data_IF_551497361465
#
_entry.id   IF_551497361465
#
_cell.length_a   1.000
_cell.length_b   1.000
_cell.length_c   1.000
_cell.angle_alpha   90.00
_cell.angle_beta   90.00
_cell.angle_gamma   90.00
#
_symmetry.space_group_name_H-M   'P 1'
#
loop_
_entity.id
_entity.type
_entity.pdbx_description
1 polymer ?
#
# COMPACT_ATOMS: atom_id res chain seq x y z
N UNK A 1 26.17 19.03 -6.92
CA UNK A 1 25.64 17.74 -5.94
C UNK A 1 24.25 17.61 -5.53
N UNK A 2 23.75 16.04 -6.08
CA UNK A 2 22.23 15.81 -6.09
C UNK A 2 21.59 15.42 -4.46
N UNK A 3 20.80 17.08 -4.07
CA UNK A 3 20.53 16.96 -2.81
C UNK A 3 19.22 15.84 -2.49
N UNK A 4 19.94 15.61 -1.57
CA UNK A 4 19.76 14.48 -0.63
C UNK A 4 17.92 14.23 -0.51
N UNK A 5 17.52 13.92 -1.35
CA UNK A 5 15.68 13.51 -1.54
C UNK A 5 15.22 12.99 0.33
N UNK A 6 14.63 13.94 1.31
CA UNK A 6 14.09 13.32 2.41
C UNK A 6 12.67 12.44 2.23
N UNK A 7 12.64 11.48 3.03
CA UNK A 7 11.96 10.64 3.01
C UNK A 7 10.68 11.31 4.33
N UNK A 8 9.38 11.38 3.80
CA UNK A 8 8.20 12.33 4.68
C UNK A 8 7.41 11.40 4.96
N UNK A 9 6.90 11.26 6.19
CA UNK A 9 6.12 9.97 7.21
C UNK A 9 4.92 10.96 7.48
N UNK A 10 3.79 10.72 7.08
CA UNK A 10 2.54 11.43 7.04
C UNK A 10 1.74 10.39 8.15
N UNK A 11 1.48 10.51 9.40
CA UNK A 11 0.58 10.18 9.47
C UNK A 11 -1.17 10.74 9.37
N UNK A 12 -2.15 9.88 8.77
CA UNK A 12 -3.35 11.01 8.33
C UNK A 12 -4.75 10.33 8.95
N UNK A 13 -4.55 9.89 10.11
CA UNK A 13 -5.56 9.20 11.16
C UNK A 13 -6.13 8.00 10.10
N UNK A 14 -7.92 8.16 11.10
CA UNK A 14 -9.07 7.90 9.70
C UNK A 14 -9.33 8.67 8.46
N UNK A 15 -9.52 8.33 7.25
CA UNK A 15 -9.49 9.24 5.70
C UNK A 15 -10.90 8.18 5.40
N UNK A 16 -11.39 9.00 4.72
CA UNK A 16 -12.53 8.55 3.15
C UNK A 16 -11.45 8.04 2.23
N UNK A 17 -11.85 6.87 1.68
CA UNK A 17 -10.67 6.25 0.68
C UNK A 17 -10.71 7.14 -0.87
N UNK A 18 -11.73 8.09 -1.27
CA UNK A 18 -11.70 8.55 -2.26
C UNK A 18 -10.84 9.74 -2.25
N UNK A 19 -10.74 10.31 -0.97
CA UNK A 19 -10.12 11.68 -1.01
C UNK A 19 -8.66 11.13 -0.79
N UNK A 20 -8.10 10.42 -0.37
CA UNK A 20 -7.14 10.10 -0.16
C UNK A 20 -6.63 9.56 -1.64
N UNK A 21 -7.70 8.63 -2.53
CA UNK A 21 -7.03 8.64 -3.52
C UNK A 21 -7.00 9.33 -4.71
N UNK A 22 -7.82 10.38 -4.53
CA UNK A 22 -7.38 11.90 -4.77
C UNK A 22 -6.29 12.53 -5.07
N UNK A 23 -6.08 12.64 -3.66
CA UNK A 23 -4.78 13.03 -3.09
C UNK A 23 -2.94 12.13 -3.53
N UNK A 24 -3.31 11.15 -3.52
CA UNK A 24 -2.77 10.10 -4.33
C UNK A 24 -1.84 10.93 -5.85
N UNK A 25 -3.18 10.79 -6.57
CA UNK A 25 -3.11 11.29 -8.21
C UNK A 25 -2.28 12.49 -7.99
N UNK A 26 -3.03 13.36 -7.35
CA UNK A 26 -2.71 14.83 -7.78
C UNK A 26 -1.35 14.54 -7.16
N UNK A 27 -0.77 14.65 -6.30
CA UNK A 27 0.70 14.18 -5.80
C UNK A 27 1.48 13.63 -6.73
N UNK A 28 1.38 12.19 -7.33
CA UNK A 28 1.95 11.88 -8.36
C UNK A 28 1.90 13.06 -9.87
N UNK A 29 1.03 13.80 -10.05
CA UNK A 29 0.84 14.66 -10.96
C UNK A 29 1.39 16.01 -11.33
N UNK A 30 1.76 16.21 -9.62
CA UNK A 30 2.53 17.38 -9.19
C UNK A 30 3.83 17.27 -9.07
N UNK A 31 4.44 15.62 -9.80
CA UNK A 31 5.56 15.39 -8.89
C UNK A 31 6.51 16.02 -9.49
N UNK A 32 7.82 17.06 -8.82
CA UNK A 32 8.96 17.29 -9.59
C UNK A 32 10.31 16.18 -9.18
N UNK A 33 11.16 16.73 -9.92
CA UNK A 33 12.14 15.63 -9.83
C UNK A 33 13.34 15.97 -8.36
N UNK A 34 12.64 17.15 -8.14
CA UNK A 34 13.04 17.27 -6.19
C UNK A 34 12.05 17.15 -5.35
N UNK A 35 10.65 16.78 -6.10
CA UNK A 35 9.63 16.14 -4.68
C UNK A 35 10.12 15.05 -3.87
N UNK A 36 10.08 15.44 -2.68
CA UNK A 36 10.33 14.30 -1.61
C UNK A 36 9.15 13.14 -1.78
N UNK A 37 10.03 11.94 -1.40
CA UNK A 37 9.42 10.73 -1.19
C UNK A 37 8.13 10.70 -0.28
N UNK A 38 7.18 10.31 0.34
CA UNK A 38 6.11 10.09 0.96
C UNK A 38 5.84 8.70 1.05
N UNK A 39 5.96 8.75 2.44
CA UNK A 39 5.07 7.47 3.27
C UNK A 39 3.82 8.35 4.15
N UNK A 40 2.34 7.80 3.40
CA UNK A 40 1.42 7.85 4.28
C UNK A 40 0.93 6.76 4.84
N UNK A 41 0.54 7.20 6.06
CA UNK A 41 0.12 5.99 7.01
C UNK A 41 -0.99 6.22 7.63
N UNK A 42 -2.28 5.47 7.34
CA UNK A 42 -3.40 5.77 7.87
C UNK A 42 -4.78 4.48 7.46
N UNK A 43 -6.10 4.91 7.94
CA UNK A 43 -6.83 3.93 7.47
C UNK A 43 -8.18 4.23 7.25
N UNK A 44 -8.65 3.63 6.54
CA UNK A 44 -10.51 3.81 6.00
C UNK A 44 -11.36 3.77 6.60
N UNK A 45 -12.11 4.11 6.55
CA UNK A 45 -13.86 3.84 6.52
C UNK A 45 -14.31 2.43 5.89
N UNK A 46 -15.13 1.82 6.12
CA UNK A 46 -15.24 1.09 5.60
C UNK A 46 -15.87 0.95 3.99
N UNK A 47 -15.34 0.23 3.22
CA UNK A 47 -14.96 0.24 1.47
C UNK A 47 -14.34 -0.95 1.19
N UNK A 48 -15.08 -1.44 -0.53
CA UNK A 48 -14.54 -2.55 -1.12
C UNK A 48 -14.08 -1.91 -2.14
N UNK A 49 -12.95 -2.23 -2.67
CA UNK A 49 -12.51 -1.83 -3.92
C UNK A 49 -11.82 -2.68 -4.50
N UNK A 50 -11.96 -2.72 -5.79
CA UNK A 50 -11.23 -3.35 -6.76
C UNK A 50 -10.07 -3.05 -7.53
N UNK A 51 -9.39 -3.76 -7.96
CA UNK A 51 -8.08 -3.99 -8.76
C UNK A 51 -8.11 -3.75 -10.36
N UNK A 52 -7.29 -3.52 -11.09
CA UNK A 52 -7.28 -3.93 -12.51
C UNK A 52 -7.90 -4.84 -12.98
N UNK A 53 -7.12 -6.20 -12.44
CA UNK A 53 -7.51 -7.54 -12.54
C UNK A 53 -9.11 -7.80 -12.26
N UNK A 54 -9.40 -7.20 -11.73
CA UNK A 54 -10.54 -7.66 -11.57
C UNK A 54 -11.36 -7.53 -12.41
N UNK A 55 -12.56 -8.78 -13.13
CA UNK A 55 -13.49 -8.50 -13.94
C UNK A 55 -15.12 -8.80 -13.67
N UNK A 56 -14.90 -9.55 -12.44
CA UNK A 56 -16.34 -9.74 -11.41
C UNK A 56 -17.36 -8.25 -11.40
N UNK A 57 -18.61 -8.38 -11.96
CA UNK A 57 -19.74 -7.16 -11.23
C UNK A 57 -19.73 -7.92 -9.54
N UNK A 58 -20.10 -6.77 -8.70
CA UNK A 58 -20.69 -7.09 -7.20
C UNK A 58 -22.10 -6.19 -7.39
N UNK A 59 -22.93 -7.34 -6.46
CA UNK A 59 -24.31 -6.51 -6.25
C UNK A 59 -24.71 -5.57 -5.28
N UNK A 60 -23.23 -4.77 -4.87
CA UNK A 60 -22.98 -3.24 -3.58
C UNK A 60 -21.68 -3.17 -4.22
N UNK A 61 -21.83 -1.46 -3.74
CA UNK A 61 -20.60 -0.37 -4.13
C UNK A 61 -19.32 -0.86 -3.83
N UNK A 62 -19.37 -0.97 -4.70
CA UNK A 62 -17.71 -1.09 -4.82
C UNK A 62 -16.37 0.10 -5.75
N UNK A 63 -15.79 0.73 -5.48
CA UNK A 63 -14.82 1.49 -5.56
C UNK A 63 -14.01 0.69 -6.64
N UNK A 64 -13.50 1.50 -8.06
CA UNK A 64 -12.63 1.14 -8.90
C UNK A 64 -11.30 1.64 -8.53
N UNK A 65 -10.38 1.29 -8.17
CA UNK A 65 -9.13 1.77 -8.47
C UNK A 65 -8.22 1.05 -9.77
N UNK A 66 -7.28 1.54 -9.61
CA UNK A 66 -5.79 1.43 -10.72
C UNK A 66 -4.80 0.60 -10.22
N UNK A 67 -5.25 0.17 -8.72
CA UNK A 67 -4.28 -1.02 -8.31
C UNK A 67 -4.31 -2.56 -8.81
N UNK A 68 -3.10 -3.10 -8.38
CA UNK A 68 -3.01 -4.66 -9.07
C UNK A 68 -4.16 -5.51 -7.86
N UNK A 69 -4.22 -6.65 -8.40
CA UNK A 69 -4.94 -7.61 -7.97
C UNK A 69 -6.47 -7.46 -7.87
N UNK A 70 -7.65 -8.08 -7.37
CA UNK A 70 -8.68 -8.04 -7.48
C UNK A 70 -9.25 -7.79 -6.18
N UNK A 71 -11.03 -7.82 -6.07
CA UNK A 71 -11.27 -6.98 -4.99
C UNK A 71 -10.56 -7.15 -3.50
N UNK A 72 -10.68 -5.87 -2.74
CA UNK A 72 -10.54 -6.15 -1.36
C UNK A 72 -11.24 -5.15 -0.30
N UNK A 73 -11.30 -5.53 0.60
CA UNK A 73 -11.97 -4.85 1.99
C UNK A 73 -11.14 -3.68 2.53
N UNK A 74 -10.72 -2.62 2.93
CA UNK A 74 -10.73 -1.76 4.19
C UNK A 74 -11.30 -1.08 5.28
N UNK A 75 -11.13 -0.93 6.40
CA UNK A 75 -12.02 -0.70 7.43
C UNK A 75 -11.16 -0.52 8.59
N UNK A 76 -12.04 0.38 9.67
CA UNK A 76 -11.06 0.98 10.92
C UNK A 76 -10.36 -0.29 11.78
N UNK A 77 -9.61 -0.28 12.40
CA UNK A 77 -8.51 -1.59 12.71
C UNK A 77 -7.28 -2.52 11.77
N UNK A 78 -7.51 -1.59 10.30
CA UNK A 78 -6.39 -1.96 9.64
C UNK A 78 -5.76 -0.93 8.95
N UNK A 79 -4.72 -1.31 9.21
CA UNK A 79 -3.40 -0.10 9.15
C UNK A 79 -3.14 -0.15 7.58
N UNK A 80 -3.24 0.71 6.78
CA UNK A 80 -3.05 1.15 5.75
C UNK A 80 -2.03 2.21 4.95
N UNK A 81 -0.26 2.09 4.50
CA UNK A 81 0.19 2.18 4.21
C UNK A 81 0.93 2.64 2.90
N UNK A 82 0.30 3.76 2.18
CA UNK A 82 0.62 4.53 0.89
C UNK A 82 2.34 4.74 0.07
N UNK A 83 3.17 3.84 -0.46
CA UNK A 83 4.53 4.29 -0.34
C UNK A 83 4.82 5.31 -1.42
N UNK A 84 4.24 6.96 -1.53
CA UNK A 84 4.38 7.79 -2.75
C UNK A 84 6.04 7.80 -3.04
N UNK A 85 6.26 6.98 -3.28
CA UNK A 85 7.78 6.94 -3.87
C UNK A 85 8.54 6.82 -5.26
N UNK A 86 9.51 7.85 -5.49
CA UNK A 86 9.18 8.01 -7.19
C UNK A 86 10.44 6.74 -7.25
N UNK A 87 10.56 5.67 -7.66
CA UNK A 87 10.92 4.26 -8.35
C UNK A 87 12.13 4.30 -9.01
N UNK A 88 12.04 5.39 -10.31
CA UNK A 88 12.81 5.58 -11.16
C UNK A 88 14.08 6.43 -10.49
N UNK A 89 13.37 7.42 -10.26
CA UNK A 89 14.64 8.52 -9.16
C UNK A 89 15.45 7.46 -8.06
N UNK A 90 14.46 6.55 -7.38
CA UNK A 90 15.45 5.84 -6.51
C UNK A 90 16.29 4.76 -7.08
N UNK A 91 16.28 4.36 -8.29
CA UNK A 91 16.69 2.87 -9.12
C UNK A 91 16.15 2.18 -8.69
N UNK A 92 15.16 1.49 -7.58
CA UNK A 92 14.46 0.49 -7.31
C UNK A 92 13.36 -0.11 -8.25
N UNK A 93 13.57 -1.13 -8.14
CA UNK A 93 12.14 -2.58 -9.36
C UNK A 93 11.15 -2.17 -8.02
N UNK A 94 9.84 -2.04 -8.52
CA UNK A 94 8.73 -2.60 -8.00
C UNK A 94 8.64 -3.97 -6.99
N UNK A 95 8.92 -4.88 -7.99
CA UNK A 95 9.23 -6.56 -6.93
C UNK A 95 10.45 -5.78 -6.14
N UNK A 96 11.32 -5.32 -6.39
CA UNK A 96 12.63 -5.14 -5.21
C UNK A 96 11.67 -3.95 -3.83
N UNK A 97 10.96 -2.89 -4.29
CA UNK A 97 10.27 -2.67 -2.87
C UNK A 97 9.26 -3.46 -2.51
N UNK A 98 8.47 -4.52 -2.64
CA UNK A 98 7.19 -5.29 -2.37
C UNK A 98 8.21 -6.34 -1.68
N UNK A 99 9.47 -7.03 -2.10
CA UNK A 99 10.31 -7.61 -1.30
C UNK A 99 10.62 -7.08 -0.17
N UNK A 100 11.23 -5.88 -0.09
CA UNK A 100 12.06 -4.86 0.82
C UNK A 100 10.30 -5.20 2.32
N UNK A 101 9.16 -4.45 1.55
CA UNK A 101 8.06 -4.72 2.25
C UNK A 101 7.86 -5.40 3.11
N UNK A 102 7.74 -6.50 2.70
CA UNK A 102 7.42 -8.10 2.96
C UNK A 102 8.57 -8.70 3.95
N UNK A 103 9.60 -8.15 4.02
CA UNK A 103 10.76 -8.55 4.55
C UNK A 103 10.82 -7.67 6.21
N UNK A 104 10.13 -6.36 5.82
CA UNK A 104 10.04 -5.69 7.38
C UNK A 104 8.46 -5.89 8.06
N UNK A 105 7.61 -6.66 7.25
CA UNK A 105 6.21 -6.79 7.56
C UNK A 105 6.64 -8.02 8.67
N UNK A 106 7.51 -9.31 7.93
CA UNK A 106 7.94 -10.48 8.69
C UNK A 106 8.78 -10.09 9.54
N UNK A 107 10.02 -9.50 10.15
CA UNK A 107 10.34 -9.28 10.59
C UNK A 107 9.77 -8.28 12.38
N UNK A 108 9.12 -7.33 11.91
CA UNK A 108 7.93 -7.02 12.82
C UNK A 108 7.27 -7.89 13.39
N UNK A 109 6.17 -9.02 12.37
CA UNK A 109 5.53 -9.96 13.25
C UNK A 109 6.19 -10.74 14.01
N UNK A 110 7.95 -11.02 13.41
CA UNK A 110 8.39 -11.86 14.86
C UNK A 110 9.10 -11.21 15.81
N UNK A 111 9.15 -10.05 15.62
CA UNK A 111 9.55 -9.16 17.15
C UNK A 111 8.23 -9.45 17.88
N UNK A 112 6.94 -9.15 17.85
CA UNK A 112 5.98 -9.61 18.38
C UNK A 112 6.12 -11.41 18.64
N UNK A 113 6.58 -12.07 18.37
CA UNK A 113 6.78 -13.44 18.32
C UNK A 113 5.62 -13.90 17.50
N UNK A 114 5.13 -13.61 16.41
CA UNK A 114 4.01 -14.15 15.30
C UNK A 114 5.01 -14.84 14.30
N UNK A 115 4.85 -16.22 14.12
CA UNK A 115 5.57 -16.63 13.04
C UNK A 115 4.39 -16.47 12.00
N UNK A 116 5.31 -15.37 10.78
CA UNK A 116 4.70 -15.58 9.40
C UNK A 116 5.30 -15.63 8.39
N UNK A 117 4.65 -15.68 6.88
CA UNK A 117 5.66 -15.92 6.12
C UNK A 117 4.87 -15.56 4.36
N UNK A 118 5.55 -15.11 3.75
CA UNK A 118 5.37 -15.00 2.06
C UNK A 118 4.96 -16.38 1.56
N UNK A 119 3.62 -15.81 0.95
CA UNK A 119 3.21 -16.79 -0.30
C UNK A 119 3.35 -16.73 -1.41
N UNK A 120 3.98 -17.10 -2.72
CA UNK A 120 4.49 -17.25 -3.82
C UNK A 120 3.37 -16.93 -4.19
N UNK A 121 2.51 -18.13 -4.54
CA UNK A 121 1.11 -18.72 -5.46
C UNK A 121 -0.09 -17.49 -5.06
N UNK A 122 0.02 -17.49 -3.58
CA UNK A 122 -1.28 -16.06 -3.50
C UNK A 122 -0.81 -15.18 -2.88
N UNK A 123 -0.31 -13.97 -3.69
CA UNK A 123 0.52 -13.02 -2.85
C UNK A 123 -0.03 -12.37 -1.75
N UNK A 124 0.93 -12.38 -0.82
CA UNK A 124 0.65 -11.52 0.89
C UNK A 124 1.18 -12.07 1.23
N UNK A 125 1.08 -11.86 2.99
CA UNK A 125 1.81 -12.19 3.95
C UNK A 125 0.71 -12.79 5.02
N UNK A 126 1.10 -14.35 5.10
CA UNK A 126 0.17 -15.40 6.25
C UNK A 126 0.61 -15.78 7.36
N UNK A 127 -0.53 -15.88 8.17
CA UNK A 127 -0.25 -15.79 9.75
C UNK A 127 -1.10 -17.76 9.83
N UNK A 128 -0.83 -18.58 10.67
CA UNK A 128 -1.71 -19.68 10.97
C UNK A 128 -2.59 -20.04 9.23
N UNK A 129 -2.02 -19.87 8.33
CA UNK A 129 -2.62 -20.06 7.01
C UNK A 129 -3.53 -19.28 6.63
N UNK A 130 -4.13 -18.01 7.95
CA UNK A 130 -4.50 -16.57 7.24
C UNK A 130 -3.76 -16.16 6.36
N UNK A 131 -4.48 -15.05 6.13
CA UNK A 131 -3.49 -13.63 5.34
C UNK A 131 -4.10 -12.45 6.05
N UNK A 132 -2.98 -11.85 6.57
CA UNK A 132 -2.48 -11.02 7.26
C UNK A 132 -2.50 -9.64 6.81
N UNK A 133 -1.51 -9.81 5.85
CA UNK A 133 -1.36 -8.59 5.00
C UNK A 133 -1.32 -8.93 3.27
N UNK A 134 -2.07 -7.56 2.27
CA UNK A 134 -2.56 -8.01 0.96
C UNK A 134 -1.64 -7.69 0.04
#
# INVERSE_FOLDING_TARGET
>A
MPKKSFLVIKNLGIRCYKEVFYSMKKFNERRKKYTNDEIWILQHFPIYTTGISDKKKYPFFVFKSNRGGKITFHGPGQQIIYFMIDLKRNRISPKVLMRKICKIVISTLFFFNIKSYFNKKIPGIYVKKKKFVQ
#
